data_IF_656834293302
#
_entry.id   IF_656834293302
#
_cell.length_a   1.000
_cell.length_b   1.000
_cell.length_c   1.000
_cell.angle_alpha   90.00
_cell.angle_beta   90.00
_cell.angle_gamma   90.00
#
_symmetry.space_group_name_H-M   'P 1'
#
loop_
_entity.id
_entity.type
_entity.pdbx_description
1 polymer ?
#
# COMPACT_ATOMS: atom_id res chain seq x y z
N UNK A 1 -27.74 17.61 -13.37
CA UNK A 1 -28.67 17.21 -12.88
C UNK A 1 -28.46 15.54 -14.13
N UNK A 2 -28.64 15.55 -15.07
CA UNK A 2 -28.63 14.49 -16.08
C UNK A 2 -27.83 13.74 -15.65
N UNK A 3 -25.84 14.04 -15.79
CA UNK A 3 -25.43 13.23 -15.90
C UNK A 3 -25.27 12.74 -14.52
N UNK A 4 -26.13 12.64 -13.69
CA UNK A 4 -26.16 12.40 -12.20
C UNK A 4 -26.95 11.10 -12.16
N UNK A 5 -27.69 11.53 -13.10
CA UNK A 5 -29.11 10.44 -13.45
C UNK A 5 -28.58 9.43 -14.03
N UNK A 6 -28.18 9.47 -14.84
CA UNK A 6 -27.56 8.63 -16.13
C UNK A 6 -26.77 7.66 -15.48
N UNK A 7 -25.85 8.53 -14.40
CA UNK A 7 -24.61 7.82 -14.24
C UNK A 7 -25.09 6.70 -12.78
N UNK A 8 -26.53 7.14 -11.72
CA UNK A 8 -27.00 6.41 -11.02
C UNK A 8 -27.68 5.10 -12.19
N UNK A 9 -28.11 5.04 -13.66
CA UNK A 9 -28.82 4.46 -13.99
C UNK A 9 -27.70 3.30 -14.29
N UNK A 10 -26.51 3.55 -14.71
CA UNK A 10 -25.45 2.63 -15.15
C UNK A 10 -24.93 1.72 -14.22
N UNK A 11 -25.24 2.63 -12.56
CA UNK A 11 -24.63 1.82 -11.72
C UNK A 11 -25.79 0.63 -10.91
N UNK A 12 -27.25 0.96 -11.41
CA UNK A 12 -27.91 0.07 -10.98
C UNK A 12 -28.18 -0.98 -11.85
N UNK A 13 -28.02 -0.53 -13.21
CA UNK A 13 -28.03 -1.59 -14.54
C UNK A 13 -26.50 -2.31 -13.94
N UNK A 14 -25.44 -2.34 -13.44
CA UNK A 14 -24.34 -3.19 -13.08
C UNK A 14 -24.07 -3.31 -12.13
N UNK A 15 -25.02 -3.34 -11.16
CA UNK A 15 -24.93 -3.59 -9.59
C UNK A 15 -24.12 -3.09 -8.89
N UNK A 16 -23.42 -1.70 -9.24
CA UNK A 16 -22.01 -1.42 -8.86
C UNK A 16 -22.22 -0.79 -7.39
N UNK A 17 -21.87 -1.05 -6.61
CA UNK A 17 -22.29 -0.19 -5.30
C UNK A 17 -20.87 0.20 -4.79
N UNK A 18 -20.71 1.39 -4.19
CA UNK A 18 -19.17 2.09 -3.95
C UNK A 18 -19.01 1.18 -2.28
N UNK A 19 -20.04 0.96 -1.81
CA UNK A 19 -19.16 -0.09 -0.61
C UNK A 19 -18.81 -1.46 -1.19
N UNK A 20 -19.14 -1.93 -2.01
CA UNK A 20 -19.15 -3.48 -2.53
C UNK A 20 -17.00 -2.63 -2.82
N UNK A 21 -16.37 -2.34 -2.96
CA UNK A 21 -14.81 -1.51 -3.43
C UNK A 21 -14.37 -1.63 -1.67
N UNK A 22 -15.10 -1.07 -0.55
CA UNK A 22 -14.83 -0.88 0.83
C UNK A 22 -14.74 -1.78 1.80
N UNK A 23 -15.87 -2.68 2.12
CA UNK A 23 -16.42 -3.87 2.43
C UNK A 23 -15.02 -4.67 2.54
N UNK A 24 -14.45 -5.13 1.82
CA UNK A 24 -13.27 -6.47 2.02
C UNK A 24 -12.26 -5.70 2.58
N UNK A 25 -11.62 -4.21 2.40
CA UNK A 25 -11.05 -3.43 2.82
C UNK A 25 -11.16 -3.52 4.58
N UNK A 26 -12.51 -3.07 4.84
CA UNK A 26 -12.41 -3.15 5.95
C UNK A 26 -12.86 -4.49 6.89
N UNK A 27 -13.56 -5.72 5.94
CA UNK A 27 -13.40 -6.99 6.91
C UNK A 27 -11.51 -7.01 7.21
N UNK A 28 -10.39 -6.81 5.96
CA UNK A 28 -9.24 -7.44 6.16
C UNK A 28 -8.57 -6.38 7.41
N UNK A 29 -8.64 -5.40 7.29
CA UNK A 29 -7.99 -4.67 8.69
C UNK A 29 -7.75 -5.23 10.00
N UNK A 30 -9.00 -5.68 10.42
CA UNK A 30 -9.24 -6.49 12.08
C UNK A 30 -8.29 -7.71 12.05
N UNK A 31 -8.59 -9.02 10.52
CA UNK A 31 -8.13 -9.96 10.53
C UNK A 31 -6.32 -9.60 10.79
N UNK A 32 -5.81 -8.87 9.85
CA UNK A 32 -4.35 -8.08 9.73
C UNK A 32 -4.22 -7.61 11.10
N UNK A 33 -5.13 -7.48 12.15
CA UNK A 33 -4.31 -6.77 13.53
C UNK A 33 -4.75 -8.01 14.18
N UNK A 34 -5.58 -8.93 14.15
CA UNK A 34 -5.21 -9.98 14.83
C UNK A 34 -4.13 -10.91 14.60
N UNK A 35 -4.03 -11.05 13.70
CA UNK A 35 -2.59 -12.21 13.24
C UNK A 35 -1.59 -11.69 13.42
N UNK A 36 -1.60 -10.50 13.24
CA UNK A 36 -0.11 -9.60 13.55
C UNK A 36 -0.21 -9.48 15.25
N UNK A 37 -0.64 -9.33 15.99
CA UNK A 37 -0.86 -9.46 17.30
C UNK A 37 -0.49 -11.09 17.88
N UNK A 38 -1.01 -11.76 17.42
CA UNK A 38 -0.80 -13.26 17.25
C UNK A 38 0.34 -13.68 17.15
N UNK A 39 1.25 -13.21 15.86
CA UNK A 39 2.59 -13.67 15.63
C UNK A 39 3.07 -12.60 16.92
N UNK A 40 2.68 -11.40 17.10
CA UNK A 40 4.33 -10.54 18.05
C UNK A 40 4.14 -11.43 19.09
N UNK A 41 2.63 -12.00 19.97
CA UNK A 41 2.20 -12.46 21.26
C UNK A 41 3.36 -13.91 21.57
N UNK A 42 3.70 -14.94 19.92
CA UNK A 42 4.17 -15.96 20.39
C UNK A 42 5.42 -15.70 19.86
N UNK A 43 6.03 -14.54 19.43
CA UNK A 43 7.50 -14.37 18.83
C UNK A 43 8.14 -14.39 20.10
N UNK A 44 7.61 -13.64 21.43
CA UNK A 44 7.87 -13.69 22.55
C UNK A 44 8.45 -14.82 23.23
N UNK A 45 10.10 -15.10 23.92
CA UNK A 45 10.41 -16.56 24.29
C UNK A 45 9.08 -17.01 25.06
N UNK A 46 9.12 -16.22 26.25
CA UNK A 46 8.22 -16.56 27.82
C UNK A 46 6.89 -17.20 27.59
N UNK A 47 6.18 -16.01 26.61
CA UNK A 47 4.62 -16.37 25.72
C UNK A 47 4.93 -17.35 25.35
N UNK A 48 5.59 -17.08 24.16
CA UNK A 48 5.73 -18.47 23.23
C UNK A 48 6.05 -19.77 23.73
N UNK A 49 7.16 -20.31 24.53
CA UNK A 49 7.29 -21.33 25.09
C UNK A 49 5.66 -21.89 26.32
N UNK A 50 5.05 -20.82 26.89
CA UNK A 50 3.63 -21.09 27.72
C UNK A 50 2.58 -21.83 26.17
N UNK A 51 3.37 -21.32 25.43
CA UNK A 51 1.59 -20.98 24.02
C UNK A 51 2.11 -22.74 23.98
N UNK A 52 3.24 -23.05 23.13
CA UNK A 52 3.97 -24.10 22.53
C UNK A 52 3.10 -25.31 23.41
N UNK A 53 3.23 -24.90 25.00
CA UNK A 53 2.64 -26.43 26.14
C UNK A 53 1.02 -25.96 25.68
N UNK A 54 0.37 -25.11 25.97
CA UNK A 54 -1.34 -25.02 25.90
C UNK A 54 -2.01 -24.53 24.48
N UNK A 55 -1.24 -24.18 23.44
CA UNK A 55 -2.08 -23.61 23.00
C UNK A 55 -2.13 -21.92 22.78
N UNK A 56 -2.29 -21.43 21.60
CA UNK A 56 -2.86 -19.84 21.82
C UNK A 56 -3.79 -19.47 20.67
N UNK A 57 -4.98 -19.07 21.19
CA UNK A 57 -6.38 -18.85 20.19
C UNK A 57 -6.73 -19.85 20.02
N UNK A 58 -6.55 -19.66 18.39
CA UNK A 58 -7.02 -20.97 17.16
C UNK A 58 -5.82 -22.15 17.16
N UNK A 59 -4.57 -21.76 17.41
CA UNK A 59 -3.75 -22.49 17.29
C UNK A 59 -3.33 -23.65 18.46
N UNK A 60 -3.29 -24.85 17.93
CA UNK A 60 -2.74 -25.83 19.20
C UNK A 60 -1.22 -25.68 19.30
N UNK A 61 -0.90 -26.33 20.23
CA UNK A 61 0.57 -26.61 21.41
C UNK A 61 1.48 -26.89 19.94
N UNK A 62 1.07 -27.59 18.70
CA UNK A 62 1.93 -28.31 17.79
C UNK A 62 2.17 -27.18 17.16
N UNK A 63 0.93 -26.14 16.37
CA UNK A 63 1.30 -25.21 15.36
C UNK A 63 2.03 -24.43 16.04
N UNK A 64 1.65 -23.53 17.45
CA UNK A 64 2.73 -22.82 17.91
C UNK A 64 4.31 -23.38 17.44
N UNK A 65 4.61 -24.37 18.46
CA UNK A 65 5.65 -25.04 18.44
C UNK A 65 6.54 -24.90 16.96
N UNK A 66 6.03 -25.67 16.00
CA UNK A 66 6.06 -25.92 14.61
C UNK A 66 6.50 -24.40 14.17
N UNK A 67 5.77 -22.97 14.39
CA UNK A 67 6.12 -22.23 14.12
C UNK A 67 7.30 -21.55 15.25
N UNK A 68 7.59 -21.86 16.27
CA UNK A 68 8.74 -21.07 16.72
C UNK A 68 10.17 -22.20 16.55
N UNK A 69 9.93 -23.22 16.04
CA UNK A 69 11.41 -23.68 15.39
C UNK A 69 11.26 -23.62 13.87
N UNK A 70 10.14 -23.37 13.25
CA UNK A 70 10.60 -22.60 11.67
C UNK A 70 11.59 -21.55 11.74
N UNK A 71 12.22 -22.29 10.78
CA UNK A 71 13.76 -21.04 10.36
C UNK A 71 13.86 -20.77 8.86
N UNK A 72 14.58 -19.50 8.68
CA UNK A 72 14.59 -19.22 7.23
C UNK A 72 16.08 -18.62 6.84
N UNK A 73 16.76 -19.27 6.48
CA UNK A 73 18.04 -19.66 6.25
C UNK A 73 19.11 -19.29 8.14
N UNK A 74 18.28 -20.43 8.14
CA UNK A 74 18.90 -20.69 10.01
C UNK A 74 18.32 -19.73 10.80
N UNK A 75 17.82 -18.65 10.42
CA UNK A 75 16.89 -17.75 11.67
C UNK A 75 15.77 -17.76 11.64
N UNK A 76 15.20 -17.85 13.29
CA UNK A 76 13.87 -18.29 13.65
C UNK A 76 12.71 -17.11 12.85
N UNK A 77 11.81 -17.75 12.34
CA UNK A 77 10.35 -17.29 11.87
C UNK A 77 9.94 -16.20 12.66
N UNK A 78 10.01 -16.07 13.90
CA UNK A 78 9.37 -15.22 14.98
C UNK A 78 10.28 -14.36 15.48
N UNK A 79 11.88 -14.13 15.21
CA UNK A 79 12.42 -13.07 15.28
C UNK A 79 12.73 -12.06 14.44
N UNK A 80 12.97 -10.58 15.01
CA UNK A 80 12.78 -9.43 14.32
C UNK A 80 13.73 -8.65 14.51
N UNK A 81 14.51 -7.47 14.23
CA UNK A 81 15.71 -7.01 13.89
C UNK A 81 15.82 -6.00 15.45
N UNK A 82 14.47 -4.89 15.83
CA UNK A 82 14.62 -4.75 16.59
C UNK A 82 14.00 -5.66 18.13
N UNK A 83 14.10 -6.70 18.51
CA UNK A 83 13.93 -7.28 19.60
C UNK A 83 15.50 -7.20 20.28
N UNK A 84 15.33 -7.59 21.13
CA UNK A 84 16.47 -7.36 22.70
C UNK A 84 16.94 -8.48 22.67
N UNK A 85 18.68 -8.05 22.17
CA UNK A 85 19.52 -9.09 22.43
C UNK A 85 19.98 -10.62 24.08
N UNK A 86 18.49 -10.43 24.16
CA UNK A 86 18.23 -11.57 25.16
C UNK A 86 17.51 -12.28 24.74
N UNK A 87 16.46 -12.20 24.19
CA UNK A 87 15.44 -12.61 23.56
C UNK A 87 15.75 -13.48 22.47
N UNK A 88 16.96 -12.55 21.40
CA UNK A 88 17.68 -13.14 20.84
C UNK A 88 18.05 -14.47 20.48
N UNK A 89 19.10 -14.25 22.27
CA UNK A 89 19.61 -15.69 22.49
C UNK A 89 18.99 -17.12 22.73
N UNK A 90 17.72 -16.43 23.39
CA UNK A 90 16.92 -17.55 23.85
C UNK A 90 16.27 -18.59 22.93
N UNK A 91 16.00 -17.65 21.38
CA UNK A 91 15.66 -18.19 19.89
C UNK A 91 16.90 -18.67 19.17
N UNK A 92 17.86 -18.52 19.48
CA UNK A 92 19.10 -19.30 19.52
C UNK A 92 19.87 -18.66 17.62
N UNK A 93 19.74 -17.12 18.51
CA UNK A 93 19.90 -16.17 17.28
C UNK A 93 20.69 -14.82 17.44
N UNK A 94 21.68 -14.56 16.70
CA UNK A 94 21.66 -12.76 16.81
C UNK A 94 20.99 -11.80 15.91
N UNK A 95 21.67 -10.55 16.13
CA UNK A 95 20.78 -9.35 15.55
C UNK A 95 21.39 -9.25 14.30
N UNK A 96 22.60 -9.34 14.14
CA UNK A 96 23.21 -10.09 12.70
C UNK A 96 22.86 -10.42 11.96
N UNK A 97 22.45 -11.32 11.90
CA UNK A 97 22.53 -12.66 11.53
C UNK A 97 20.74 -12.37 11.28
N UNK A 98 19.91 -12.15 12.59
CA UNK A 98 18.97 -11.54 11.75
C UNK A 98 18.70 -10.26 10.93
N UNK A 99 19.05 -9.37 10.85
CA UNK A 99 19.62 -8.15 9.89
C UNK A 99 20.13 -8.51 8.68
N UNK A 100 20.76 -10.25 8.29
CA UNK A 100 21.14 -10.19 7.01
C UNK A 100 19.99 -11.01 6.48
N UNK A 101 19.13 -11.68 7.08
CA UNK A 101 17.87 -12.25 6.36
C UNK A 101 16.99 -11.18 6.14
N UNK A 102 16.49 -10.05 7.42
CA UNK A 102 15.60 -9.09 7.40
C UNK A 102 15.61 -8.27 6.17
N UNK A 103 16.80 -7.55 5.92
CA UNK A 103 17.19 -6.68 5.17
C UNK A 103 17.04 -6.91 3.52
N UNK A 104 17.02 -8.29 3.14
CA UNK A 104 16.46 -8.61 1.20
C UNK A 104 15.02 -8.90 1.67
N UNK A 105 14.57 -8.76 2.42
CA UNK A 105 12.79 -9.14 2.86
C UNK A 105 12.21 -7.68 2.72
N UNK A 106 13.01 -6.75 3.62
CA UNK A 106 12.46 -5.05 3.31
C UNK A 106 12.45 -4.48 1.89
N UNK A 107 13.79 -4.78 1.94
CA UNK A 107 13.87 -4.17 0.34
C UNK A 107 13.45 -4.69 -0.47
N UNK A 108 12.59 -6.13 -0.63
CA UNK A 108 11.98 -6.53 -1.62
C UNK A 108 10.54 -6.86 -1.57
N UNK A 109 9.78 -6.28 0.20
CA UNK A 109 8.55 -5.65 0.54
C UNK A 109 8.80 -4.13 -0.06
N UNK A 110 9.70 -3.49 0.11
CA UNK A 110 9.65 -1.89 -0.19
C UNK A 110 9.32 -1.95 -1.90
N UNK A 111 10.32 -2.23 -2.31
CA UNK A 111 10.12 -2.27 -4.04
C UNK A 111 8.51 -3.12 -4.55
N UNK A 112 8.03 -4.44 -3.84
CA UNK A 112 7.32 -4.83 -4.96
C UNK A 112 5.99 -3.91 -4.24
N UNK A 113 6.10 -3.30 -2.98
CA UNK A 113 4.47 -2.28 -2.66
C UNK A 113 4.64 -0.79 -3.49
N UNK A 114 5.59 -0.48 -3.18
CA UNK A 114 6.29 0.35 -4.62
C UNK A 114 5.87 0.53 -5.57
N UNK A 115 6.06 -0.74 -6.06
CA UNK A 115 5.94 -1.40 -7.74
C UNK A 115 4.25 -1.36 -7.92
N UNK A 116 3.70 -2.15 -7.38
CA UNK A 116 2.37 -2.18 -6.80
C UNK A 116 1.71 -0.88 -6.47
N UNK A 117 2.11 0.13 -5.65
CA UNK A 117 1.36 1.67 -5.96
C UNK A 117 1.23 2.47 -7.01
N UNK A 118 2.80 2.10 -7.28
CA UNK A 118 2.82 2.92 -8.79
C UNK A 118 2.09 2.35 -10.08
N UNK A 119 2.42 1.05 -9.73
CA UNK A 119 0.81 1.08 -11.47
C UNK A 119 -0.13 1.15 -11.16
N UNK A 120 -1.05 0.97 -9.35
CA UNK A 120 -2.34 1.38 -9.00
C UNK A 120 -2.48 3.18 -9.44
N UNK A 121 -1.23 3.86 -9.15
CA UNK A 121 -1.64 5.65 -9.18
C UNK A 121 -1.26 5.56 -10.86
N UNK A 122 -0.59 5.09 -11.58
CA UNK A 122 -0.66 5.53 -12.82
C UNK A 122 -1.97 5.07 -13.50
N UNK A 123 -2.48 3.71 -13.20
CA UNK A 123 -3.98 3.69 -13.76
C UNK A 123 -4.68 4.41 -13.61
N UNK A 124 -4.77 4.81 -11.88
CA UNK A 124 -5.53 5.93 -11.58
C UNK A 124 -5.95 7.26 -12.10
N UNK A 125 -4.72 7.58 -12.50
CA UNK A 125 -4.48 8.47 -13.38
C UNK A 125 -4.71 8.73 -14.77
N UNK A 126 -4.93 7.87 -15.03
CA UNK A 126 -5.97 7.42 -16.97
C UNK A 126 -7.13 7.06 -16.89
N UNK A 127 -7.94 7.24 -15.37
CA UNK A 127 -9.60 7.39 -15.71
C UNK A 127 -9.84 8.30 -14.79
N UNK A 128 -8.94 9.31 -14.46
CA UNK A 128 -9.71 10.58 -13.56
C UNK A 128 -10.10 11.69 -13.97
N UNK A 129 -10.88 12.02 -13.74
CA UNK A 129 -12.32 12.91 -14.11
C UNK A 129 -11.22 14.39 -13.89
N UNK A 130 -10.74 15.15 -14.56
CA UNK A 130 -10.58 16.20 -14.19
C UNK A 130 -11.25 17.54 -13.79
N UNK A 131 -12.44 17.29 -14.02
CA UNK A 131 -13.31 18.50 -14.14
C UNK A 131 -13.41 18.31 -12.27
N UNK A 132 -13.21 16.89 -11.70
CA UNK A 132 -13.88 17.28 -10.41
C UNK A 132 -12.97 17.71 -9.31
N UNK A 133 -13.01 18.87 -9.03
CA UNK A 133 -12.28 19.36 -7.95
C UNK A 133 -11.49 17.89 -6.34
N UNK A 134 -12.46 17.10 -6.08
CA UNK A 134 -12.37 15.92 -5.22
C UNK A 134 -11.47 14.99 -6.40
N UNK A 135 -11.93 14.34 -7.22
CA UNK A 135 -10.73 14.22 -7.84
C UNK A 135 -9.52 14.36 -7.77
N UNK A 136 -9.12 15.45 -8.50
CA UNK A 136 -7.62 16.10 -8.23
C UNK A 136 -6.96 16.28 -7.21
N UNK A 137 -7.84 16.60 -5.92
CA UNK A 137 -7.25 16.75 -4.49
C UNK A 137 -6.82 15.09 -4.48
N UNK A 138 -7.78 13.95 -4.75
CA UNK A 138 -7.14 12.82 -3.91
C UNK A 138 -6.06 12.13 -4.55
N UNK A 139 -5.79 12.58 -6.29
CA UNK A 139 -4.73 12.40 -6.83
C UNK A 139 -3.81 12.96 -6.45
N UNK A 140 -3.72 14.35 -5.73
CA UNK A 140 -2.57 14.62 -4.85
C UNK A 140 -2.24 14.19 -3.89
N UNK A 141 -2.93 13.37 -3.19
CA UNK A 141 -2.84 13.28 -1.56
C UNK A 141 -2.17 11.54 -2.17
N UNK A 142 -2.78 10.83 -2.99
CA UNK A 142 -1.44 9.70 -3.74
C UNK A 142 -0.47 10.43 -3.97
N UNK A 143 -0.24 11.06 -4.44
CA UNK A 143 1.14 11.49 -4.76
C UNK A 143 1.90 12.08 -4.18
N UNK A 144 1.58 12.20 -2.81
CA UNK A 144 2.18 12.45 -1.82
C UNK A 144 2.33 11.54 -0.90
N UNK A 145 1.69 10.49 -0.79
CA UNK A 145 1.68 9.13 -0.16
C UNK A 145 2.71 8.35 -0.77
N UNK A 146 3.33 8.54 -1.65
CA UNK A 146 4.33 7.70 -2.43
C UNK A 146 6.27 7.36 -1.94
N UNK A 147 6.23 8.42 -1.29
CA UNK A 147 7.66 8.27 -0.28
C UNK A 147 7.18 7.64 0.83
N UNK A 148 5.98 7.76 1.23
CA UNK A 148 5.57 6.97 2.53
C UNK A 148 5.54 5.32 2.30
N UNK A 149 5.31 4.96 1.30
CA UNK A 149 5.02 4.05 0.23
C UNK A 149 6.44 3.12 1.09
N UNK A 150 6.94 4.18 0.33
CA UNK A 150 8.39 3.66 -0.19
C UNK A 150 9.31 3.33 1.07
N UNK A 151 8.81 4.10 2.02
CA UNK A 151 9.69 4.53 3.25
C UNK A 151 9.16 3.67 4.48
N UNK A 152 8.02 3.35 4.60
CA UNK A 152 7.28 2.12 5.65
C UNK A 152 7.76 1.04 5.65
N UNK A 153 7.84 0.81 4.81
CA UNK A 153 8.49 -1.05 4.97
C UNK A 153 10.20 -1.23 5.78
N UNK A 154 11.05 0.16 5.52
CA UNK A 154 12.48 -0.30 5.88
C UNK A 154 11.93 0.23 7.38
N UNK A 155 11.29 1.58 7.72
CA UNK A 155 10.99 2.32 9.39
C UNK A 155 9.86 1.15 10.06
N UNK A 156 9.57 0.43 9.64
CA UNK A 156 8.73 -0.79 10.29
C UNK A 156 9.69 -1.99 10.47
N UNK A 157 10.03 -2.47 9.28
CA UNK A 157 10.96 -3.60 9.06
C UNK A 157 12.21 -3.51 10.23
N UNK A 158 13.02 -1.88 10.50
CA UNK A 158 13.84 -2.12 10.99
C UNK A 158 13.94 -1.57 12.59
N UNK A 159 12.95 -0.50 12.79
CA UNK A 159 12.51 -0.22 14.50
C UNK A 159 11.55 -0.61 15.10
N UNK A 160 10.31 -1.35 14.28
CA UNK A 160 9.18 -1.30 14.73
C UNK A 160 9.27 -3.42 14.46
N UNK A 161 8.36 -4.01 15.42
CA UNK A 161 8.28 -5.50 16.18
C UNK A 161 7.79 -6.24 14.89
N UNK A 162 8.73 -6.42 13.56
CA UNK A 162 8.34 -7.15 12.25
C UNK A 162 9.02 -8.17 12.39
N UNK A 163 8.24 -9.42 12.68
CA UNK A 163 8.98 -10.70 12.35
C UNK A 163 9.21 -11.18 11.11
N UNK A 164 10.36 -11.83 10.97
CA UNK A 164 10.85 -12.76 9.72
C UNK A 164 9.61 -13.08 9.04
N UNK A 165 8.88 -14.04 10.01
CA UNK A 165 7.61 -14.75 9.30
C UNK A 165 6.65 -13.67 8.52
N UNK A 166 6.69 -12.46 8.86
CA UNK A 166 5.56 -11.62 8.52
C UNK A 166 6.39 -10.61 7.26
N UNK A 167 7.21 -10.49 7.17
CA UNK A 167 8.25 -9.43 6.38
C UNK A 167 8.31 -10.70 5.11
N UNK A 168 8.61 -12.05 5.48
CA UNK A 168 8.07 -12.92 3.98
C UNK A 168 6.75 -12.86 3.26
N UNK A 169 5.95 -13.27 4.87
CA UNK A 169 4.31 -13.14 4.35
C UNK A 169 4.38 -11.63 3.11
N UNK A 170 4.82 -10.41 3.64
CA UNK A 170 4.51 -9.25 2.90
C UNK A 170 4.79 -9.50 1.55
N UNK A 171 6.03 -9.74 1.33
CA UNK A 171 7.10 -9.80 0.25
C UNK A 171 5.87 -11.13 -0.98
N UNK A 172 5.35 -12.08 -0.19
CA UNK A 172 4.30 -12.86 -1.33
C UNK A 172 2.96 -12.43 -1.17
N UNK A 173 2.42 -11.53 -0.28
CA UNK A 173 1.74 -11.29 -0.65
C UNK A 173 1.72 -10.17 -1.59
N UNK A 174 2.69 -9.22 -1.61
CA UNK A 174 3.08 -8.51 -2.74
C UNK A 174 3.31 -9.20 -4.25
N UNK A 175 3.65 -10.05 -4.02
CA UNK A 175 3.53 -10.55 -5.31
C UNK A 175 2.25 -11.25 -6.04
N UNK A 176 1.67 -11.80 -4.83
CA UNK A 176 0.60 -12.60 -5.06
C UNK A 176 -0.57 -10.86 -5.71
N UNK A 177 -0.78 -9.92 -5.08
CA UNK A 177 -1.58 -8.93 -5.62
C UNK A 177 -0.79 -8.06 -7.08
N UNK A 178 0.60 -8.00 -7.34
CA UNK A 178 0.74 -7.93 -8.86
C UNK A 178 0.35 -8.72 -9.76
N UNK A 179 0.49 -10.39 -9.17
CA UNK A 179 0.02 -11.72 -10.37
C UNK A 179 -1.76 -10.71 -10.57
N UNK A 180 -2.22 -10.90 -9.36
CA UNK A 180 -3.99 -10.85 -9.77
C UNK A 180 -4.04 -9.66 -10.43
N UNK A 181 -3.74 -8.69 -9.85
CA UNK A 181 -3.76 -7.62 -10.91
C UNK A 181 -3.54 -7.12 -11.88
N UNK A 182 -2.03 -7.79 -12.34
CA UNK A 182 -2.02 -8.21 -14.08
C UNK A 182 -2.68 -9.05 -14.97
N UNK A 183 -3.35 -10.08 -14.01
CA UNK A 183 -4.37 -11.33 -14.75
C UNK A 183 -5.59 -10.70 -15.37
N UNK A 184 -6.09 -10.15 -14.38
CA UNK A 184 -7.16 -9.26 -14.40
C UNK A 184 -7.28 -8.17 -14.94
N UNK A 185 -6.35 -7.40 -15.41
CA UNK A 185 -6.02 -5.96 -16.00
C UNK A 185 -5.77 -6.88 -17.93
N UNK A 186 -4.97 -7.76 -17.96
CA UNK A 186 -4.97 -8.61 -18.93
C UNK A 186 -6.48 -8.78 -19.50
N UNK A 187 -6.60 -9.68 -18.99
CA UNK A 187 -8.40 -9.78 -19.11
C UNK A 187 -9.11 -8.86 -19.63
N UNK A 188 -9.13 -7.93 -18.94
CA UNK A 188 -10.02 -6.29 -19.05
C UNK A 188 -9.67 -5.67 -20.70
N UNK A 189 -8.45 -5.58 -20.38
CA UNK A 189 -8.11 -4.88 -21.74
C UNK A 189 -7.96 -5.91 -23.00
N UNK A 190 -8.02 -7.13 -23.22
CA UNK A 190 -9.01 -7.94 -24.17
C UNK A 190 -10.19 -8.07 -24.43
N UNK A 191 -10.99 -7.91 -23.59
CA UNK A 191 -12.62 -8.24 -23.50
C UNK A 191 -13.21 -6.51 -23.71
N UNK A 192 -12.72 -5.95 -22.94
CA UNK A 192 -13.37 -4.40 -22.48
C UNK A 192 -12.14 -3.13 -23.11
N UNK A 193 -11.72 -2.97 -23.69
CA UNK A 193 -10.49 -2.25 -24.77
C UNK A 193 -11.56 -0.60 -24.71
N UNK A 194 -10.82 0.32 -24.01
CA UNK A 194 -11.01 1.74 -23.70
C UNK A 194 -11.90 2.13 -25.19
N UNK A 195 -12.65 2.63 -25.20
CA UNK A 195 -13.60 3.01 -26.92
C UNK A 195 -13.06 4.05 -26.73
N UNK A 196 -12.63 4.40 -28.57
CA UNK A 196 -11.70 6.26 -29.17
C UNK A 196 -12.47 6.83 -28.26
N UNK A 197 -13.83 7.00 -28.37
CA UNK A 197 -14.68 8.04 -27.97
C UNK A 197 -14.60 8.53 -26.08
N UNK A 198 -13.65 7.56 -25.41
CA UNK A 198 -13.62 7.80 -24.04
C UNK A 198 -12.07 8.80 -24.00
N UNK A 199 -11.09 7.92 -25.40
CA UNK A 199 -9.65 8.18 -25.07
C UNK A 199 -9.89 10.24 -25.98
N UNK A 200 -10.70 10.20 -27.00
CA UNK A 200 -10.67 11.79 -27.41
C UNK A 200 -11.39 12.23 -26.08
N UNK A 201 -12.56 12.44 -25.19
CA UNK A 201 -13.13 12.93 -23.99
C UNK A 201 -12.42 12.93 -22.74
N UNK A 202 -10.84 12.16 -22.48
CA UNK A 202 -9.69 12.06 -21.47
C UNK A 202 -9.06 12.86 -21.96
N UNK A 203 -8.36 13.35 -23.24
CA UNK A 203 -7.84 13.97 -23.56
C UNK A 203 -7.94 15.42 -23.53
N UNK A 204 -9.44 15.41 -24.42
CA UNK A 204 -9.64 17.39 -24.27
C UNK A 204 -10.16 17.45 -22.66
N UNK A 205 -10.46 16.95 -21.77
CA UNK A 205 -10.17 17.56 -20.42
C UNK A 205 -9.62 17.20 -19.86
N UNK A 206 -8.04 16.70 -20.03
CA UNK A 206 -6.72 17.03 -19.91
C UNK A 206 -5.89 17.87 -20.48
N UNK A 207 -6.39 18.46 -21.50
CA UNK A 207 -5.79 19.75 -22.50
C UNK A 207 -6.11 21.37 -21.74
N UNK A 208 -7.29 20.73 -21.23
CA UNK A 208 -8.14 21.87 -20.91
C UNK A 208 -7.76 22.38 -19.21
N UNK A 209 -7.31 21.02 -18.94
CA UNK A 209 -6.89 21.32 -17.63
C UNK A 209 -5.67 21.62 -17.08
N UNK A 210 -4.87 21.02 -18.32
CA UNK A 210 -3.76 21.66 -18.47
C UNK A 210 -3.47 23.23 -18.92
N UNK A 211 -4.04 23.74 -19.87
CA UNK A 211 -4.00 25.05 -20.69
C UNK A 211 -4.23 25.90 -19.20
N UNK A 212 -5.57 25.63 -18.68
CA UNK A 212 -6.02 26.48 -17.37
C UNK A 212 -5.02 26.53 -16.48
N UNK A 213 -4.44 25.73 -15.77
CA UNK A 213 -2.99 25.29 -15.48
C UNK A 213 -1.78 26.39 -15.37
N UNK A 214 -1.80 26.99 -16.74
CA UNK A 214 -1.17 27.36 -17.08
C UNK A 214 -1.56 29.04 -16.78
N UNK A 215 -1.90 28.95 -17.42
CA UNK A 215 -2.92 30.50 -17.61
C UNK A 215 -3.02 31.26 -16.48
N UNK A 216 -3.60 30.41 -15.00
CA UNK A 216 -2.93 30.68 -13.98
C UNK A 216 -1.89 30.93 -13.32
N UNK A 217 -0.70 30.10 -13.49
CA UNK A 217 0.55 30.55 -13.25
C UNK A 217 0.99 31.79 -14.34
N UNK A 218 1.03 32.12 -15.29
CA UNK A 218 1.12 33.26 -15.80
C UNK A 218 0.65 34.44 -15.27
N UNK A 219 -0.77 34.35 -15.51
CA UNK A 219 -1.68 35.47 -14.30
C UNK A 219 -1.05 35.91 -12.90
N UNK A 220 -0.39 34.87 -12.05
CA UNK A 220 0.45 34.96 -10.68
C UNK A 220 1.68 35.77 -11.38
N UNK A 221 2.23 35.32 -11.79
CA UNK A 221 3.58 36.02 -12.70
C UNK A 221 3.64 37.51 -12.89
N UNK A 222 2.58 37.53 -13.35
CA UNK A 222 2.37 39.21 -13.83
C UNK A 222 2.05 39.85 -13.00
N UNK A 223 1.28 39.83 -12.17
CA UNK A 223 0.72 40.23 -11.39
C UNK A 223 1.49 40.31 -9.99
N UNK A 224 2.76 39.61 -9.33
CA UNK A 224 3.55 39.50 -8.79
C UNK A 224 4.94 40.34 -8.97
N UNK A 225 4.85 40.87 -10.58
CA UNK A 225 5.65 41.64 -11.10
C UNK A 225 5.84 43.26 -11.37
N UNK A 226 3.96 43.48 -11.59
CA UNK A 226 3.59 44.64 -11.38
C UNK A 226 3.47 44.77 -9.84
N UNK A 227 3.56 44.33 -8.40
CA UNK A 227 3.14 44.37 -7.29
C UNK A 227 4.76 44.79 -7.35
N UNK A 228 5.65 44.79 -7.71
CA UNK A 228 7.31 44.68 -7.50
C UNK A 228 7.40 45.68 -8.47
N UNK A 229 6.61 46.23 -9.28
CA UNK A 229 7.03 47.84 -9.66
C UNK A 229 6.70 49.11 -8.81
N UNK A 230 5.55 48.66 -8.50
CA UNK A 230 4.59 49.15 -7.76
C UNK A 230 5.62 49.82 -5.99
N UNK A 231 6.35 48.87 -5.86
CA UNK A 231 7.29 48.70 -4.23
C UNK A 231 8.50 49.53 -5.07
N UNK A 232 8.97 49.97 -6.08
CA UNK A 232 10.34 50.47 -6.30
C UNK A 232 10.41 52.18 -7.02
N UNK A 233 8.36 52.39 -7.03
CA UNK A 233 8.42 53.61 -7.42
C UNK A 233 8.25 54.34 -6.27
N UNK A 234 7.64 53.71 -5.09
CA UNK A 234 7.34 54.57 -3.99
C UNK A 234 8.83 54.20 -2.93
#
# INVERSE_FOLDING_TARGET
RELRLARRELQQENDYRVRDGCVPMLIQIPVIIGLYRLLLRIARPVEGLNAAHSGYGPLNAEDVKTFLDARLFNVPLPSYVSMMDSQLRDLGTSQPEVLHVALPLIAMASLFTTANYLYSYIRNRRTLDYSKASARFIAKVLLWMGPIVLLFPWIFGLTGPAPVALLLYWVCNNLWTAAQSWGIQARLNRTMPFTEQFREHYLEKKSVHVESKHAKKHGKHSHKALDARQQRSS
#
